data_IF_593578901141
#
_entry.id   IF_593578901141
#
_cell.length_a   1.000
_cell.length_b   1.000
_cell.length_c   1.000
_cell.angle_alpha   90.00
_cell.angle_beta   90.00
_cell.angle_gamma   90.00
#
_symmetry.space_group_name_H-M   'P 1'
#
loop_
_entity.id
_entity.type
_entity.pdbx_description
1 polymer ?
#
# COMPACT_ATOMS: atom_id res chain seq x y z
N UNK A 1 7.35 -36.00 -36.19
CA UNK A 1 7.42 -34.26 -36.04
C UNK A 1 5.91 -33.42 -35.16
N UNK A 2 6.44 -32.75 -34.31
CA UNK A 2 5.71 -31.98 -33.46
C UNK A 2 4.53 -30.72 -34.46
N UNK A 3 3.59 -31.47 -34.24
CA UNK A 3 2.70 -30.69 -35.28
C UNK A 3 2.49 -29.19 -34.75
N UNK A 4 2.61 -28.10 -36.16
CA UNK A 4 2.21 -27.12 -36.31
C UNK A 4 1.11 -26.82 -35.31
N UNK A 5 -0.34 -27.42 -35.07
CA UNK A 5 -0.99 -26.88 -34.50
C UNK A 5 -0.99 -27.11 -32.66
N UNK A 6 0.02 -28.18 -32.18
CA UNK A 6 0.93 -28.10 -31.18
C UNK A 6 1.33 -26.86 -30.67
N UNK A 7 2.72 -26.33 -31.43
CA UNK A 7 3.14 -24.86 -31.18
C UNK A 7 2.31 -23.44 -31.14
N UNK A 8 1.40 -23.75 -32.27
CA UNK A 8 0.75 -22.67 -32.45
C UNK A 8 -0.77 -22.31 -31.11
N UNK A 9 -0.90 -23.43 -30.39
CA UNK A 9 -1.59 -23.94 -29.27
C UNK A 9 -0.83 -23.25 -28.02
N UNK A 10 0.37 -23.53 -28.30
CA UNK A 10 1.14 -23.15 -26.62
C UNK A 10 1.38 -21.42 -26.86
N UNK A 11 1.79 -21.10 -28.35
CA UNK A 11 1.47 -19.76 -28.23
C UNK A 11 -0.08 -18.44 -27.75
N UNK A 12 -0.79 -19.33 -28.24
CA UNK A 12 -1.72 -18.62 -27.95
C UNK A 12 -2.41 -18.65 -26.43
N UNK A 13 -1.80 -19.72 -25.38
CA UNK A 13 -1.53 -20.02 -24.48
C UNK A 13 -0.90 -18.98 -23.54
N UNK A 14 -0.01 -19.00 -23.96
CA UNK A 14 1.42 -17.61 -23.16
C UNK A 14 0.54 -16.24 -23.49
N UNK A 15 0.19 -16.51 -24.67
CA UNK A 15 -0.37 -14.83 -25.30
C UNK A 15 -1.54 -14.75 -23.95
N UNK A 16 -2.79 -15.52 -23.90
CA UNK A 16 -3.40 -15.34 -22.81
C UNK A 16 -3.44 -15.04 -21.60
N UNK A 17 -2.03 -16.25 -21.10
CA UNK A 17 -1.55 -16.22 -19.66
C UNK A 17 -0.86 -14.58 -19.34
N UNK A 18 -0.46 -14.09 -20.53
CA UNK A 18 0.35 -12.48 -20.31
C UNK A 18 -0.93 -11.11 -20.52
N UNK A 19 -2.27 -12.05 -21.01
CA UNK A 19 -2.87 -10.95 -20.50
C UNK A 19 -3.34 -10.40 -19.30
N UNK A 20 -3.26 -11.92 -18.36
CA UNK A 20 -4.18 -11.74 -17.13
C UNK A 20 -2.81 -11.52 -16.05
N UNK A 21 -1.70 -10.80 -16.31
CA UNK A 21 -0.62 -11.05 -15.56
C UNK A 21 -0.46 -9.27 -15.64
N UNK A 22 -0.05 -9.06 -14.71
CA UNK A 22 0.41 -7.45 -14.55
C UNK A 22 1.51 -7.69 -13.94
N UNK A 23 2.18 -6.61 -15.50
CA UNK A 23 3.46 -6.34 -15.42
C UNK A 23 4.36 -5.44 -14.28
N UNK A 24 5.32 -5.66 -12.86
CA UNK A 24 5.45 -5.28 -12.08
C UNK A 24 6.50 -3.85 -12.16
N UNK A 25 6.78 -4.11 -13.65
CA UNK A 25 8.05 -2.47 -14.01
C UNK A 25 6.86 -1.70 -14.39
N UNK A 26 6.39 -1.74 -15.37
CA UNK A 26 5.69 -0.40 -16.11
C UNK A 26 3.78 -0.66 -15.28
N UNK A 27 3.13 -1.89 -14.91
CA UNK A 27 2.05 -1.93 -14.23
C UNK A 27 1.16 -2.06 -15.39
N UNK A 28 1.71 -2.52 -16.97
CA UNK A 28 0.71 -3.06 -17.73
C UNK A 28 0.46 -4.42 -17.97
N UNK A 29 -1.16 -4.79 -18.58
CA UNK A 29 -1.00 -6.50 -18.91
C UNK A 29 -0.67 -6.00 -20.12
N UNK A 30 -0.42 -7.81 -20.32
CA UNK A 30 0.00 -8.41 -21.80
C UNK A 30 1.48 -8.89 -21.97
N UNK A 31 2.03 -9.05 -20.93
CA UNK A 31 3.80 -9.42 -20.67
C UNK A 31 4.23 -9.83 -19.33
N UNK A 32 4.94 -10.82 -18.94
CA UNK A 32 6.02 -10.58 -17.96
C UNK A 32 7.40 -9.69 -17.96
N UNK A 33 7.45 -9.69 -16.79
CA UNK A 33 8.31 -8.64 -16.33
C UNK A 33 9.75 -8.75 -16.60
N UNK A 34 10.19 -9.80 -17.93
CA UNK A 34 11.26 -10.30 -18.23
C UNK A 34 11.74 -9.53 -19.83
N UNK A 35 10.34 -9.94 -20.19
CA UNK A 35 9.93 -8.59 -21.90
C UNK A 35 9.21 -7.50 -21.52
N UNK A 36 9.81 -7.10 -20.35
CA UNK A 36 9.24 -5.99 -20.22
C UNK A 36 10.50 -4.30 -21.18
N UNK A 37 10.06 -3.85 -21.95
CA UNK A 37 10.86 -2.47 -22.70
C UNK A 37 10.78 -1.19 -21.45
N UNK A 38 9.28 -1.42 -21.08
CA UNK A 38 8.75 -0.27 -21.16
C UNK A 38 9.35 0.04 -19.98
N UNK A 39 9.74 1.86 -19.53
CA UNK A 39 10.50 2.63 -18.20
C UNK A 39 9.51 1.90 -16.98
N UNK A 40 10.06 2.52 -16.10
CA UNK A 40 9.66 2.17 -14.32
C UNK A 40 8.36 2.97 -14.39
N UNK A 41 7.24 2.96 -14.11
CA UNK A 41 6.21 3.52 -14.28
C UNK A 41 6.38 3.75 -12.13
N UNK A 42 6.28 5.03 -11.52
CA UNK A 42 6.46 5.02 -10.63
C UNK A 42 5.16 5.86 -10.37
N UNK A 43 4.22 5.09 -9.17
CA UNK A 43 2.87 5.52 -8.82
C UNK A 43 3.19 5.86 -7.42
N UNK A 44 2.98 7.44 -7.15
CA UNK A 44 3.19 7.56 -5.69
C UNK A 44 2.26 7.49 -4.94
N UNK A 45 2.40 6.21 -3.64
CA UNK A 45 2.11 6.47 -2.87
C UNK A 45 2.19 7.50 -1.38
N UNK A 46 0.93 7.95 -0.62
CA UNK A 46 0.40 8.77 0.04
C UNK A 46 1.80 8.16 1.25
N UNK A 47 2.20 8.78 2.23
CA UNK A 47 2.85 8.87 2.98
C UNK A 47 1.85 8.27 4.27
N UNK A 48 2.40 7.35 5.17
CA UNK A 48 1.56 6.82 6.31
C UNK A 48 0.85 7.76 7.27
N UNK A 49 1.35 8.97 7.33
CA UNK A 49 1.34 10.30 8.04
C UNK A 49 0.11 11.10 7.19
N UNK A 50 0.04 10.81 5.43
CA UNK A 50 -0.99 11.72 4.83
C UNK A 50 -2.70 10.80 4.49
N UNK A 51 -1.93 9.57 4.90
CA UNK A 51 -3.22 8.37 5.22
C UNK A 51 -3.86 8.49 6.76
N UNK A 52 -3.16 8.56 7.51
CA UNK A 52 -4.12 8.75 9.17
C UNK A 52 -4.84 10.26 9.26
N UNK A 53 -3.68 11.44 8.41
CA UNK A 53 -4.90 12.60 8.38
C UNK A 53 -5.78 12.59 7.67
N UNK A 54 -6.33 12.35 6.61
CA UNK A 54 -7.21 11.75 6.10
C UNK A 54 -7.99 11.22 6.63
N UNK A 55 -7.81 9.60 7.42
CA UNK A 55 -8.81 9.29 7.96
C UNK A 55 -9.32 10.04 9.29
N UNK A 56 -8.41 10.77 10.36
CA UNK A 56 -9.14 11.66 11.01
C UNK A 56 -10.11 12.57 10.85
N UNK A 57 -9.37 12.92 9.60
CA UNK A 57 -10.50 13.94 8.90
C UNK A 57 -12.03 13.29 8.44
N UNK A 58 -12.13 12.33 7.88
CA UNK A 58 -13.77 11.68 7.59
C UNK A 58 -14.02 11.32 9.10
N UNK A 59 -13.47 11.00 9.52
CA UNK A 59 -14.10 10.74 10.80
C UNK A 59 -14.45 12.01 11.78
N UNK A 60 -13.60 13.19 11.51
CA UNK A 60 -14.52 14.27 12.44
C UNK A 60 -15.17 14.70 11.33
N UNK A 61 -15.31 14.79 10.34
CA UNK A 61 -16.57 15.24 9.47
C UNK A 61 -17.92 13.96 9.32
N UNK A 62 -17.65 13.21 9.35
CA UNK A 62 -18.73 11.91 10.08
C UNK A 62 -19.70 12.34 11.19
N UNK A 63 -18.50 12.93 11.91
CA UNK A 63 -19.33 13.25 13.57
C UNK A 63 -19.68 14.72 13.50
N UNK A 64 -19.46 15.52 12.71
CA UNK A 64 -20.54 17.10 12.40
C UNK A 64 -21.11 16.66 11.84
N UNK A 65 -21.39 15.64 10.74
CA UNK A 65 -22.64 15.62 9.93
C UNK A 65 -23.56 14.82 10.79
N UNK A 66 -23.50 13.90 11.98
CA UNK A 66 -24.53 13.00 13.08
C UNK A 66 -24.50 14.29 13.55
N UNK A 67 -23.88 15.16 14.35
CA UNK A 67 -23.99 16.58 15.02
C UNK A 67 -25.08 17.18 14.26
N UNK A 68 -24.79 17.18 13.15
CA UNK A 68 -25.67 18.43 12.79
C UNK A 68 -27.32 17.77 12.15
N UNK A 69 -27.37 16.94 12.11
CA UNK A 69 -28.74 15.66 11.36
C UNK A 69 -29.04 16.06 13.27
N UNK A 70 -28.44 15.40 14.17
CA UNK A 70 -29.40 15.85 15.85
C UNK A 70 -29.68 17.47 15.92
N UNK A 71 -29.04 18.32 15.79
CA UNK A 71 -29.66 19.24 15.73
C UNK A 71 -30.73 19.71 15.02
N UNK A 72 -31.09 18.96 13.79
CA UNK A 72 -31.98 19.89 12.76
C UNK A 72 -32.93 18.72 13.29
N UNK A 73 -32.81 17.84 13.94
CA UNK A 73 -34.39 16.95 14.87
C UNK A 73 -34.32 17.21 15.95
N UNK A 74 -33.88 18.11 16.60
CA UNK A 74 -33.90 18.51 17.93
C UNK A 74 -34.84 20.29 17.59
N UNK A 75 -34.68 20.68 16.66
CA UNK A 75 -34.97 22.18 15.77
C UNK A 75 -36.57 22.14 15.47
N UNK A 76 -37.07 20.95 15.46
CA UNK A 76 -38.75 20.04 14.67
C UNK A 76 -39.33 19.90 16.15
N UNK A 77 -38.62 20.22 17.24
CA UNK A 77 -39.53 19.68 18.47
C UNK A 77 -39.25 20.02 20.03
N UNK A 78 -38.65 21.30 19.71
CA UNK A 78 -38.71 22.61 20.63
C UNK A 78 -39.31 23.25 21.36
N UNK A 79 -40.26 22.71 22.45
CA UNK A 79 -40.98 24.17 23.36
C UNK A 79 -40.70 23.13 24.65
N UNK A 80 -39.42 23.21 25.35
CA UNK A 80 -39.19 23.76 26.56
C UNK A 80 -37.42 23.22 27.00
N UNK A 81 -36.89 24.61 28.10
CA UNK A 81 -35.69 24.61 28.52
C UNK A 81 -35.24 23.12 29.05
N UNK A 82 -34.16 23.60 28.48
CA UNK A 82 -32.72 23.55 30.47
C UNK A 82 -31.85 23.71 29.75
N UNK A 83 -30.51 24.54 30.39
CA UNK A 83 -29.29 24.31 30.88
C UNK A 83 -28.36 23.59 29.99
N UNK A 84 -27.11 24.42 29.87
CA UNK A 84 -25.62 24.35 29.40
C UNK A 84 -24.59 23.48 30.06
N UNK A 85 -23.70 22.65 30.18
CA UNK A 85 -22.99 22.74 30.89
C UNK A 85 -21.55 21.96 29.90
N UNK A 86 -20.95 22.76 29.53
CA UNK A 86 -19.37 22.38 28.44
C UNK A 86 -18.36 22.41 29.75
N UNK A 87 -18.17 20.83 29.58
CA UNK A 87 -16.58 20.30 30.35
C UNK A 87 -15.95 20.09 29.48
N UNK A 88 -15.05 20.52 29.42
CA UNK A 88 -13.41 20.18 28.77
C UNK A 88 -12.46 19.19 29.86
N UNK A 89 -11.47 18.59 29.24
CA UNK A 89 -10.46 18.81 29.66
C UNK A 89 -10.55 17.04 29.74
N UNK A 90 -9.49 16.29 30.02
CA UNK A 90 -7.78 16.06 29.86
C UNK A 90 -7.07 15.30 28.93
N UNK A 91 -6.32 15.42 28.62
CA UNK A 91 -5.36 14.47 27.68
C UNK A 91 -4.38 13.98 28.15
N UNK A 92 -4.59 12.25 28.76
CA UNK A 92 -3.62 11.67 29.32
C UNK A 92 -2.79 10.66 28.11
N UNK A 93 -1.84 10.93 27.21
CA UNK A 93 -0.83 10.18 26.68
C UNK A 93 -0.14 9.50 27.57
N UNK A 94 -0.11 7.88 27.56
CA UNK A 94 1.16 7.44 27.98
C UNK A 94 1.57 6.61 27.10
N UNK A 95 2.81 6.66 26.48
CA UNK A 95 3.43 6.54 25.21
C UNK A 95 4.73 5.78 25.95
N UNK A 96 4.84 4.02 26.22
CA UNK A 96 5.80 3.52 26.82
C UNK A 96 6.48 2.54 25.33
N UNK A 97 7.27 2.93 24.48
CA UNK A 97 7.44 2.22 23.57
C UNK A 97 8.92 1.85 23.45
N UNK A 98 9.14 1.12 24.38
CA UNK A 98 10.54 0.22 23.95
C UNK A 98 11.12 0.23 23.07
N UNK A 99 12.64 0.97 22.71
CA UNK A 99 12.72 -0.24 21.16
C UNK A 99 14.17 -0.46 21.79
N UNK A 100 14.63 -1.45 21.33
CA UNK A 100 15.91 -2.36 21.79
C UNK A 100 16.29 -2.54 20.01
N UNK A 101 17.21 -1.75 19.56
CA UNK A 101 18.08 -2.01 18.57
C UNK A 101 19.12 -3.12 18.63
N UNK A 102 18.66 -4.39 18.18
CA UNK A 102 19.35 -5.49 17.86
C UNK A 102 20.53 -5.20 16.40
N UNK A 103 21.72 -4.61 16.23
CA UNK A 103 22.29 -4.56 15.13
C UNK A 103 22.73 -6.07 15.09
N UNK A 104 22.51 -7.33 13.80
CA UNK A 104 22.84 -8.14 13.28
C UNK A 104 23.50 -7.90 12.20
N UNK A 105 24.72 -7.88 11.89
CA UNK A 105 25.29 -7.54 10.64
C UNK A 105 26.33 -8.95 10.47
N UNK A 106 25.86 -9.38 9.45
CA UNK A 106 26.18 -10.93 9.05
C UNK A 106 26.90 -10.75 7.56
N UNK A 107 28.39 -10.62 7.65
CA UNK A 107 29.46 -10.91 6.79
C UNK A 107 29.74 -12.00 5.71
N UNK A 108 28.98 -12.35 5.17
CA UNK A 108 29.15 -14.20 4.51
C UNK A 108 29.97 -13.68 2.45
N UNK A 109 31.22 -13.86 2.58
CA UNK A 109 31.80 -13.32 1.32
C UNK A 109 32.05 -15.05 0.69
N UNK A 110 31.55 -15.59 -0.15
CA UNK A 110 32.37 -16.85 -0.78
C UNK A 110 32.76 -16.15 -2.34
N UNK A 111 33.74 -15.06 -2.57
CA UNK A 111 34.49 -15.00 -3.75
C UNK A 111 35.60 -16.05 -3.72
N UNK A 112 34.73 -17.30 -4.91
CA UNK A 112 35.66 -17.91 -5.55
C UNK A 112 36.61 -17.48 -6.29
N UNK A 113 38.06 -17.98 -5.82
CA UNK A 113 39.02 -17.22 -6.83
C UNK A 113 39.22 -18.02 -7.92
N UNK A 114 38.99 -17.96 -8.81
CA UNK A 114 39.37 -18.82 -10.40
C UNK A 114 41.06 -18.82 -10.59
N UNK A 115 41.55 -19.89 -10.16
CA UNK A 115 43.00 -20.43 -10.54
C UNK A 115 43.70 -19.43 -11.96
N UNK A 116 44.53 -18.65 -11.51
CA UNK A 116 45.02 -18.30 -13.16
C UNK A 116 46.65 -19.21 -13.04
N UNK A 117 46.42 -20.09 -14.15
CA UNK A 117 47.27 -20.50 -14.79
C UNK A 117 48.28 -19.54 -14.98
N UNK A 118 49.66 -19.68 -14.49
CA UNK A 118 51.23 -19.21 -14.77
C UNK A 118 51.91 -20.11 -15.57
N UNK A 119 52.00 -20.50 -16.64
CA UNK A 119 52.94 -21.22 -17.84
C UNK A 119 54.85 -20.29 -17.06
N UNK A 120 55.44 -21.41 -17.10
CA UNK A 120 57.07 -20.84 -16.76
C UNK A 120 57.69 -20.47 -15.59
#
# INVERSE_FOLDING_TARGET
MASLTKRFALQKKTEADGLKHKCQKCLQYGHWTYECQNKRKYVQRESRTKLLAKKIKALAQEKQIADKEITKQVESNADADDENVTESDDSSSSSSSSSSDSSSDSEEEPSNSKKMKKDC
#
